data_IF_629943030086
#
_entry.id   IF_629943030086
#
_cell.length_a   1.000
_cell.length_b   1.000
_cell.length_c   1.000
_cell.angle_alpha   90.00
_cell.angle_beta   90.00
_cell.angle_gamma   90.00
#
_symmetry.space_group_name_H-M   'P 1'
#
loop_
_entity.id
_entity.type
_entity.pdbx_description
1 polymer ?
#
# COMPACT_ATOMS: atom_id res chain seq x y z
N UNK A 1 11.59 -40.37 11.98
CA UNK A 1 10.92 -39.41 12.62
C UNK A 1 11.85 -38.64 12.47
N UNK A 2 12.21 -37.36 11.47
CA UNK A 2 13.56 -36.67 11.81
C UNK A 2 12.64 -35.10 11.61
N UNK A 3 12.97 -34.77 13.33
CA UNK A 3 12.77 -33.21 13.49
C UNK A 3 13.05 -31.91 12.01
N UNK A 4 12.19 -31.36 12.23
CA UNK A 4 12.91 -30.14 11.50
C UNK A 4 13.79 -29.58 12.50
N UNK A 5 14.38 -28.64 11.31
CA UNK A 5 15.41 -27.65 12.30
C UNK A 5 15.17 -26.46 13.14
N UNK A 6 15.76 -26.15 14.19
CA UNK A 6 15.59 -25.11 14.46
C UNK A 6 15.32 -24.08 14.32
N UNK A 7 16.12 -23.30 13.11
CA UNK A 7 15.79 -22.13 12.60
C UNK A 7 14.54 -21.74 11.73
N UNK A 8 13.38 -22.34 11.76
CA UNK A 8 12.03 -22.43 10.62
C UNK A 8 11.24 -21.85 11.98
N UNK A 9 11.46 -21.67 13.53
CA UNK A 9 10.63 -20.75 14.40
C UNK A 9 10.28 -19.85 13.70
N UNK A 10 8.91 -19.85 13.18
CA UNK A 10 8.33 -18.34 12.94
C UNK A 10 8.28 -17.38 14.46
N UNK A 11 9.16 -16.45 14.24
CA UNK A 11 8.91 -15.43 15.23
C UNK A 11 7.92 -14.71 15.11
N UNK A 12 6.83 -14.55 15.60
CA UNK A 12 5.79 -13.56 15.85
C UNK A 12 6.25 -12.15 16.57
N UNK A 13 5.86 -10.96 16.20
CA UNK A 13 6.01 -9.80 16.82
C UNK A 13 5.32 -10.02 17.98
N UNK A 14 4.80 -10.30 18.64
CA UNK A 14 4.44 -9.90 19.75
C UNK A 14 4.12 -11.78 20.43
N UNK A 15 4.23 -11.66 22.08
CA UNK A 15 3.94 -12.87 22.60
C UNK A 15 2.41 -13.38 22.93
N UNK A 16 1.75 -12.05 22.44
CA UNK A 16 -0.04 -12.43 22.78
C UNK A 16 -0.56 -12.39 21.17
N UNK A 17 -1.33 -13.60 21.57
CA UNK A 17 -1.92 -14.27 20.67
C UNK A 17 -2.87 -13.41 19.22
N UNK A 18 -3.60 -12.56 20.64
CA UNK A 18 -4.68 -11.42 19.94
C UNK A 18 -4.17 -10.65 18.98
N UNK A 19 -3.09 -10.01 19.68
CA UNK A 19 -1.61 -8.87 18.93
C UNK A 19 -1.18 -9.71 17.31
N UNK A 20 -1.11 -11.04 17.36
CA UNK A 20 -0.29 -10.91 16.19
C UNK A 20 -1.68 -11.82 15.49
N UNK A 21 -2.61 -12.01 15.26
CA UNK A 21 -4.17 -12.56 14.91
C UNK A 21 -4.03 -11.18 14.54
N UNK A 22 -4.35 -9.64 14.77
CA UNK A 22 -4.68 -8.55 14.20
C UNK A 22 -3.32 -7.92 13.07
N UNK A 23 -2.11 -8.49 13.80
CA UNK A 23 -1.25 -7.42 12.91
C UNK A 23 -1.48 -8.53 11.69
N UNK A 24 -1.53 -10.23 11.70
CA UNK A 24 -1.84 -11.00 10.48
C UNK A 24 -3.00 -10.37 9.60
N UNK A 25 -3.88 -10.17 9.90
CA UNK A 25 -5.04 -9.57 9.06
C UNK A 25 -4.82 -8.72 8.90
N UNK A 26 -4.64 -7.45 9.30
CA UNK A 26 -3.52 -6.06 8.73
C UNK A 26 -2.88 -6.30 7.52
N UNK A 27 -2.23 -7.12 7.96
CA UNK A 27 -0.92 -7.47 6.93
C UNK A 27 -1.79 -7.76 5.75
N UNK A 28 -2.40 -8.93 5.85
CA UNK A 28 -2.82 -9.24 4.95
C UNK A 28 -3.86 -8.56 3.99
N UNK A 29 -4.84 -7.77 4.86
CA UNK A 29 -5.44 -6.50 4.35
C UNK A 29 -4.31 -5.82 3.31
N UNK A 30 -3.48 -4.92 3.67
CA UNK A 30 -2.56 -4.45 3.46
C UNK A 30 -1.69 -4.49 2.22
N UNK A 31 -1.26 -5.85 2.23
CA UNK A 31 -1.12 -7.21 0.86
C UNK A 31 -2.02 -6.98 -0.56
N UNK A 32 -3.73 -7.30 0.03
CA UNK A 32 -4.52 -6.90 -0.85
C UNK A 32 -4.73 -5.77 -1.74
N UNK A 33 -4.36 -4.74 -0.99
CA UNK A 33 -4.57 -3.62 -1.28
C UNK A 33 -3.37 -2.54 -2.43
N UNK A 34 -2.19 -3.23 -1.57
CA UNK A 34 -0.75 -3.07 -2.41
C UNK A 34 -1.18 -3.65 -3.89
N UNK A 35 -1.93 -5.15 -3.91
CA UNK A 35 -1.82 -5.52 -4.98
C UNK A 35 -2.86 -5.31 -5.94
N UNK A 36 -3.68 -5.07 -5.34
CA UNK A 36 -4.95 -4.36 -6.56
C UNK A 36 -4.53 -2.65 -6.69
N UNK A 37 -3.75 -1.40 -5.84
CA UNK A 37 -3.27 -0.51 -6.47
C UNK A 37 -2.21 -0.57 -7.15
N UNK A 38 -1.50 -1.76 -7.57
CA UNK A 38 -0.48 -2.51 -8.40
C UNK A 38 -0.73 -2.47 -9.74
N UNK A 39 -2.00 -3.50 -9.55
CA UNK A 39 -2.57 -3.63 -10.96
C UNK A 39 -3.19 -2.54 -11.41
N UNK A 40 -4.42 -1.78 -11.01
CA UNK A 40 -5.12 -1.05 -11.53
C UNK A 40 -4.71 0.25 -11.52
N UNK A 41 -3.54 0.66 -11.03
CA UNK A 41 -2.97 1.88 -10.50
C UNK A 41 -2.19 2.29 -11.43
N UNK A 42 -1.01 1.56 -11.71
CA UNK A 42 0.21 1.72 -11.55
C UNK A 42 0.67 1.13 -13.05
N UNK A 43 1.58 1.51 -14.11
CA UNK A 43 2.70 1.25 -14.99
C UNK A 43 3.95 0.99 -14.61
N UNK A 44 4.42 0.79 -15.62
CA UNK A 44 5.79 0.40 -15.89
C UNK A 44 6.38 -0.47 -14.96
N UNK A 45 7.67 0.20 -14.56
CA UNK A 45 8.68 0.28 -13.05
C UNK A 45 8.08 -0.40 -11.78
N UNK A 46 6.44 0.68 -11.72
CA UNK A 46 6.01 0.76 -10.57
C UNK A 46 4.66 -0.24 -10.91
N UNK A 47 4.44 -0.73 -11.59
CA UNK A 47 3.36 -2.20 -11.57
C UNK A 47 3.85 -3.55 -11.04
N UNK A 48 5.75 -3.73 -11.62
CA UNK A 48 6.14 -4.71 -10.80
C UNK A 48 6.98 -4.38 -9.53
N UNK A 49 7.18 -3.46 -9.06
CA UNK A 49 7.89 -3.10 -7.99
C UNK A 49 7.81 -3.55 -6.68
N UNK A 50 8.88 -4.55 -6.58
CA UNK A 50 8.41 -4.83 -5.05
C UNK A 50 8.18 -3.69 -3.73
N UNK A 51 7.18 -4.24 -2.88
CA UNK A 51 6.54 -3.72 -1.98
C UNK A 51 7.70 -2.58 -1.19
N UNK A 52 8.60 -3.19 -0.76
CA UNK A 52 9.45 -2.05 -0.26
C UNK A 52 10.06 -0.64 -1.16
N UNK A 53 10.00 -0.97 -2.49
CA UNK A 53 10.42 -0.10 -3.33
C UNK A 53 9.02 0.89 -3.17
N UNK A 54 7.72 0.10 -3.11
CA UNK A 54 6.68 1.19 -3.47
C UNK A 54 6.60 1.72 -2.32
N UNK A 55 6.70 1.41 -1.12
CA UNK A 55 6.59 2.63 -0.04
C UNK A 55 7.54 3.54 0.31
N UNK A 56 8.63 3.40 -0.25
CA UNK A 56 9.69 4.49 -0.38
C UNK A 56 9.05 5.70 -1.90
N UNK A 57 8.72 5.17 -3.03
CA UNK A 57 8.87 5.73 -3.69
C UNK A 57 7.47 6.55 -4.42
N UNK A 58 6.36 5.98 -3.37
CA UNK A 58 5.02 6.81 -3.56
C UNK A 58 4.47 6.64 -2.56
N UNK A 59 4.28 5.40 -1.48
CA UNK A 59 3.63 5.80 -0.45
C UNK A 59 3.83 6.92 0.78
N UNK A 60 5.41 7.30 0.74
CA UNK A 60 6.00 7.80 1.54
C UNK A 60 5.99 9.18 1.36
N UNK A 61 5.54 9.78 0.14
CA UNK A 61 5.12 11.11 -0.62
C UNK A 61 5.01 12.17 0.15
N UNK A 62 5.89 12.70 0.43
CA UNK A 62 5.59 14.60 1.21
C UNK A 62 3.92 14.80 -0.21
N UNK A 63 2.93 14.58 0.95
CA UNK A 63 1.92 14.85 0.47
C UNK A 63 0.78 16.32 1.64
N UNK A 64 -0.08 16.75 1.83
CA UNK A 64 -1.14 17.33 2.48
C UNK A 64 -2.13 16.96 2.13
N UNK A 65 -2.65 16.50 3.32
CA UNK A 65 -4.41 16.29 3.24
C UNK A 65 -5.38 17.82 3.72
N UNK A 66 -6.12 17.91 3.15
CA UNK A 66 -7.19 19.05 3.15
C UNK A 66 -8.11 19.05 3.21
N UNK A 67 -9.73 19.59 4.12
CA UNK A 67 -10.46 19.40 3.69
C UNK A 67 -11.23 20.61 4.15
N UNK A 68 -11.86 20.69 3.26
CA UNK A 68 -12.99 21.65 2.43
C UNK A 68 -14.05 21.95 1.74
N UNK A 69 -15.22 22.57 2.09
CA UNK A 69 -16.55 22.52 1.25
C UNK A 69 -17.00 21.20 0.96
N UNK A 70 -17.01 20.30 1.73
CA UNK A 70 -17.38 18.65 1.65
C UNK A 70 -16.37 17.92 0.79
N UNK A 71 -15.17 18.52 0.07
CA UNK A 71 -14.30 17.68 -0.34
C UNK A 71 -13.09 17.23 0.75
N UNK A 72 -12.37 16.15 0.41
CA UNK A 72 -11.07 15.91 0.71
C UNK A 72 -10.13 16.52 -0.94
N UNK A 73 -9.23 17.07 -0.04
CA UNK A 73 -8.13 17.22 -1.21
C UNK A 73 -6.51 16.82 -1.08
N UNK A 74 -5.97 16.09 -1.64
CA UNK A 74 -4.58 15.59 -1.56
C UNK A 74 -4.00 16.75 -2.18
N UNK A 75 -2.84 17.47 -1.68
CA UNK A 75 -1.52 18.03 -2.25
C UNK A 75 -0.62 17.97 -2.31
N UNK A 76 0.09 17.35 -3.51
CA UNK A 76 1.48 16.88 -3.43
C UNK A 76 2.33 17.80 -3.87
N UNK A 77 3.15 18.11 -3.26
CA UNK A 77 4.88 18.84 -3.53
C UNK A 77 4.75 18.89 -4.99
N UNK A 78 5.01 20.37 -5.44
CA UNK A 78 5.28 20.45 -7.20
C UNK A 78 7.05 19.98 -7.31
N UNK A 79 8.10 20.08 -6.31
CA UNK A 79 8.98 19.94 -6.45
C UNK A 79 9.65 18.27 -6.26
N UNK A 80 8.70 17.33 -5.98
CA UNK A 80 8.71 16.04 -5.46
C UNK A 80 8.84 14.77 -6.95
N UNK A 81 10.02 14.69 -6.90
CA UNK A 81 10.58 13.66 -8.43
C UNK A 81 9.08 12.81 -8.97
N UNK A 82 8.59 12.29 -8.13
CA UNK A 82 7.35 11.15 -8.26
C UNK A 82 6.25 11.62 -8.53
N UNK A 83 5.81 12.80 -8.41
CA UNK A 83 4.49 13.69 -8.23
C UNK A 83 3.87 13.30 -9.28
N UNK A 84 4.06 12.69 -11.00
CA UNK A 84 3.18 12.67 -11.98
C UNK A 84 2.92 10.86 -12.00
N UNK A 85 3.49 10.31 -10.98
CA UNK A 85 3.34 9.08 -11.44
C UNK A 85 2.33 8.92 -9.56
N UNK A 86 2.30 9.55 -8.87
CA UNK A 86 1.22 9.40 -7.74
C UNK A 86 -0.08 10.32 -8.57
N UNK A 87 -0.21 11.44 -9.13
CA UNK A 87 -1.35 11.92 -9.90
C UNK A 87 -2.39 11.48 -10.79
N UNK A 88 -0.98 10.26 -12.06
CA UNK A 88 -1.80 9.65 -12.59
C UNK A 88 -2.33 8.68 -11.84
N UNK A 89 -2.14 7.90 -10.91
CA UNK A 89 -2.88 6.61 -10.04
C UNK A 89 -3.73 7.09 -9.68
N UNK A 90 -3.67 8.44 -8.83
CA UNK A 90 -4.79 8.87 -8.56
C UNK A 90 -6.10 9.29 -9.60
N UNK A 91 -5.85 9.93 -10.66
CA UNK A 91 -6.58 10.03 -11.72
C UNK A 91 -7.01 8.66 -12.52
N UNK A 92 -6.41 7.28 -12.38
CA UNK A 92 -6.72 5.85 -12.81
C UNK A 92 -8.09 5.92 -11.60
N UNK A 93 -7.65 5.91 -10.11
CA UNK A 93 -8.73 5.53 -9.34
C UNK A 93 -9.76 6.53 -9.34
N UNK A 94 -10.17 7.34 -9.83
CA UNK A 94 -11.23 8.08 -10.09
C UNK A 94 -11.90 7.73 -11.46
N UNK A 95 -11.71 7.09 -11.97
CA UNK A 95 -11.86 6.72 -13.48
C UNK A 95 -12.64 5.18 -13.51
N UNK A 96 -11.75 4.77 -12.58
CA UNK A 96 -12.72 3.35 -12.16
C UNK A 96 -13.89 3.31 -12.22
N UNK A 97 -14.84 2.32 -12.51
CA UNK A 97 -16.33 2.08 -12.46
C UNK A 97 -16.28 1.91 -10.66
N UNK A 98 -17.89 2.79 -10.39
CA UNK A 98 -17.99 2.15 -8.84
C UNK A 98 -18.66 0.82 -9.10
N UNK A 99 -18.33 0.17 -8.11
CA UNK A 99 -19.03 -0.94 -7.99
C UNK A 99 -20.69 -1.33 -8.34
N UNK A 100 -21.20 -2.23 -8.64
CA UNK A 100 -22.49 -2.17 -8.45
C UNK A 100 -22.78 -2.54 -7.46
N UNK A 101 -23.71 -1.66 -7.08
CA UNK A 101 -24.42 -1.89 -5.42
C UNK A 101 -25.34 -3.00 -4.91
#
# INVERSE_FOLDING_TARGET
MSALPPEATITWPSPHFAINTAWLELSLTALGLLAWMRTLLLLGELATAEPKKLRYRLLHAAARITRGGRRLQLRISATWPRRNELTSAFARLTALPRPAA
#
